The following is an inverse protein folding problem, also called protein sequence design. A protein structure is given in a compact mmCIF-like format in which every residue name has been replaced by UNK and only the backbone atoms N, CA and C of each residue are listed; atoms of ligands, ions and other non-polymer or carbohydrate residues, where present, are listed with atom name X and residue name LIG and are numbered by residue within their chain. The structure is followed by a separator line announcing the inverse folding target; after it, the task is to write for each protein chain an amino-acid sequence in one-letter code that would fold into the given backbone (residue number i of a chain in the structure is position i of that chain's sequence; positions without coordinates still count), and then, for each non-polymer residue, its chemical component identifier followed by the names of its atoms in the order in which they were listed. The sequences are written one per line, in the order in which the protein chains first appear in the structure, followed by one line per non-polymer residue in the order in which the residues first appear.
data_IF_179400586304
#
_entry.id   IF_179400586304
#
_cell.length_a   1.000
_cell.length_b   1.000
_cell.length_c   1.000
_cell.angle_alpha   90.00
_cell.angle_beta   90.00
_cell.angle_gamma   90.00
#
_symmetry.space_group_name_H-M   'P 1'
#
loop_
_entity.id
_entity.type
_entity.pdbx_description
1 polymer ?
#
# COMPACT_ATOMS: atom_id res chain seq x y z
N UNK A 1 31.44 74.69 -17.99
CA UNK A 1 31.08 73.13 -18.26
C UNK A 1 29.93 72.69 -17.53
N UNK A 2 28.59 72.00 -17.62
CA UNK A 2 27.35 71.29 -16.49
C UNK A 2 27.71 69.76 -16.97
N UNK A 3 28.18 69.22 -16.08
CA UNK A 3 28.47 67.30 -15.98
C UNK A 3 26.50 67.31 -15.81
N UNK A 4 26.43 66.32 -17.21
CA UNK A 4 25.04 65.47 -17.24
C UNK A 4 25.31 64.03 -16.28
N UNK A 5 24.61 64.14 -14.86
CA UNK A 5 24.35 63.00 -14.37
C UNK A 5 23.30 61.76 -14.84
N UNK A 6 23.86 60.60 -15.37
CA UNK A 6 22.59 59.76 -15.70
C UNK A 6 22.69 58.99 -14.59
N UNK A 7 21.41 58.78 -14.32
CA UNK A 7 20.61 57.39 -13.49
C UNK A 7 21.02 55.97 -14.44
N UNK A 8 21.71 55.46 -13.28
CA UNK A 8 21.93 54.38 -13.45
C UNK A 8 20.48 53.46 -13.27
N UNK A 9 19.94 52.93 -14.41
CA UNK A 9 18.61 51.84 -13.97
C UNK A 9 19.29 50.49 -13.56
N UNK A 10 19.73 49.68 -12.26
CA UNK A 10 19.37 48.58 -12.14
C UNK A 10 18.76 47.59 -12.54
N UNK A 11 18.78 46.97 -13.16
CA UNK A 11 18.31 46.19 -13.48
C UNK A 11 18.16 44.71 -12.85
N UNK A 12 17.40 44.38 -11.66
CA UNK A 12 17.02 43.85 -10.71
C UNK A 12 16.51 42.10 -11.75
N UNK A 13 17.65 41.46 -12.54
CA UNK A 13 16.60 40.25 -12.86
C UNK A 13 16.61 39.00 -11.84
N UNK A 14 14.87 38.61 -11.91
CA UNK A 14 14.55 37.79 -10.76
C UNK A 14 15.28 36.40 -11.72
N UNK A 15 16.25 35.47 -10.52
CA UNK A 15 16.33 34.25 -10.53
C UNK A 15 15.34 33.51 -10.54
N UNK A 16 14.30 33.23 -11.34
CA UNK A 16 13.68 32.08 -11.89
C UNK A 16 14.45 30.54 -11.50
N UNK A 17 14.37 30.01 -10.76
CA UNK A 17 15.09 28.56 -10.17
C UNK A 17 14.09 27.62 -10.45
N UNK A 18 13.87 26.47 -11.17
CA UNK A 18 13.26 25.47 -11.24
C UNK A 18 13.29 25.21 -9.58
N UNK A 19 11.73 25.20 -9.23
CA UNK A 19 12.02 24.80 -7.76
C UNK A 19 11.80 23.18 -8.10
N UNK A 20 12.22 22.22 -6.71
CA UNK A 20 12.22 20.72 -7.42
C UNK A 20 10.78 20.18 -7.34
N UNK A 21 9.89 19.63 -8.08
CA UNK A 21 9.24 18.93 -8.04
C UNK A 21 8.48 17.82 -7.05
N UNK A 22 9.25 17.61 -5.68
CA UNK A 22 9.41 16.71 -5.31
C UNK A 22 8.13 16.44 -4.00
N UNK A 23 6.75 16.55 -4.90
CA UNK A 23 5.60 16.60 -4.03
C UNK A 23 4.46 16.52 -4.48
N UNK A 24 4.67 15.63 -5.65
CA UNK A 24 3.08 15.07 -6.23
C UNK A 24 2.63 13.75 -6.13
N UNK A 25 2.88 12.71 -5.37
CA UNK A 25 2.19 11.65 -4.60
C UNK A 25 2.15 11.90 -3.13
N UNK A 26 0.80 12.44 -3.00
CA UNK A 26 0.15 12.10 -1.63
C UNK A 26 1.02 10.99 -1.11
N UNK A 27 -0.03 10.18 0.38
CA UNK A 27 -0.19 9.18 0.61
C UNK A 27 -0.55 8.09 -0.51
N UNK A 28 -0.02 7.24 -0.91
CA UNK A 28 -0.73 6.03 -1.46
C UNK A 28 -1.64 5.15 -0.92
N UNK A 29 -2.45 4.35 -1.11
CA UNK A 29 -3.44 3.27 -0.15
C UNK A 29 -2.49 1.99 -1.41
N UNK A 30 -3.09 0.95 -0.63
CA UNK A 30 -2.90 -0.40 -1.02
C UNK A 30 -4.28 -1.06 -1.36
N UNK A 31 -4.77 -1.22 -2.68
CA UNK A 31 -5.64 -2.37 -2.90
C UNK A 31 -5.39 -3.85 -2.84
N UNK A 32 -6.29 -5.10 -1.98
CA UNK A 32 -5.74 -6.06 -2.18
C UNK A 32 -6.91 -6.58 -3.00
N UNK A 33 -7.02 -7.98 -3.37
CA UNK A 33 -7.80 -8.39 -4.11
C UNK A 33 -7.30 -9.85 -4.28
N UNK A 34 -8.83 -11.09 -4.06
CA UNK A 34 -8.69 -11.95 -3.85
C UNK A 34 -9.55 -13.00 -4.66
N UNK A 35 -9.27 -14.09 -5.10
CA UNK A 35 -10.25 -15.22 -5.36
C UNK A 35 -9.82 -16.37 -4.51
N UNK A 36 -10.81 -16.44 -3.64
CA UNK A 36 -10.41 -17.54 -2.61
C UNK A 36 -9.78 -19.18 -3.23
N UNK A 37 -8.90 -19.59 -2.40
CA UNK A 37 -8.47 -20.74 -3.40
C UNK A 37 -7.38 -20.84 -4.39
N UNK A 38 -7.22 -19.55 -4.77
CA UNK A 38 -7.08 -19.56 -6.88
C UNK A 38 -6.13 -18.82 -6.70
N UNK A 39 -6.04 -17.25 -6.69
CA UNK A 39 -5.26 -15.90 -6.64
C UNK A 39 -5.52 -14.94 -5.85
N UNK A 40 -4.45 -14.18 -5.73
CA UNK A 40 -4.77 -12.53 -5.33
C UNK A 40 -3.74 -11.93 -6.06
N UNK A 41 -4.25 -10.68 -5.66
CA UNK A 41 -3.38 -9.45 -6.55
C UNK A 41 -3.38 -8.22 -5.25
N UNK A 42 -2.03 -7.75 -5.37
CA UNK A 42 -2.33 -6.31 -4.99
C UNK A 42 -1.80 -5.60 -5.37
N UNK A 43 -2.08 -4.49 -4.96
CA UNK A 43 -1.60 -2.71 -6.09
C UNK A 43 -1.30 -1.60 -5.03
N UNK A 44 -0.53 -0.82 -5.25
CA UNK A 44 -0.34 0.28 -4.46
C UNK A 44 -0.93 1.42 -5.31
N UNK A 45 -1.66 2.69 -5.16
CA UNK A 45 -2.34 3.40 -6.24
C UNK A 45 -2.36 4.56 -5.05
N UNK A 46 -2.77 6.14 -6.08
CA UNK A 46 -3.32 7.00 -5.18
C UNK A 46 -4.73 7.31 -4.91
N UNK A 47 -5.50 6.38 -5.42
CA UNK A 47 -6.86 6.38 -5.45
C UNK A 47 -7.35 4.70 -5.38
N UNK A 48 -8.95 4.34 -4.96
CA UNK A 48 -9.27 2.73 -4.97
C UNK A 48 -9.11 2.34 -6.11
N UNK A 49 -9.88 3.33 -7.57
CA UNK A 49 -10.12 2.48 -8.78
C UNK A 49 -8.90 1.91 -9.13
N UNK A 50 -8.17 2.85 -9.35
CA UNK A 50 -6.48 2.78 -9.71
C UNK A 50 -6.06 1.52 -9.30
N UNK A 51 -6.41 1.27 -7.91
CA UNK A 51 -5.69 0.52 -7.39
C UNK A 51 -6.13 -0.96 -7.53
N UNK A 52 -7.79 -1.38 -7.02
CA UNK A 52 -8.46 -2.65 -7.48
C UNK A 52 -8.46 -2.84 -8.74
N UNK A 53 -8.29 -1.69 -9.96
CA UNK A 53 -8.20 -2.46 -11.50
C UNK A 53 -6.94 -3.21 -11.44
N UNK A 54 -6.06 -2.57 -11.10
CA UNK A 54 -4.68 -3.01 -11.05
C UNK A 54 -4.95 -4.44 -10.29
N UNK A 55 -5.09 -4.58 -9.39
CA UNK A 55 -4.80 -5.89 -8.36
C UNK A 55 -5.64 -6.81 -8.53
N UNK A 56 -6.93 -6.70 -9.44
CA UNK A 56 -7.68 -7.33 -10.13
C UNK A 56 -7.25 -8.14 -11.00
N UNK A 57 -6.49 -7.54 -11.96
CA UNK A 57 -5.19 -7.53 -12.95
C UNK A 57 -4.44 -8.80 -12.85
N UNK A 58 -3.88 -8.59 -11.75
CA UNK A 58 -3.05 -9.28 -11.05
C UNK A 58 -3.19 -10.68 -10.81
N UNK A 59 -4.39 -10.87 -9.54
CA UNK A 59 -5.52 -11.82 -9.56
C UNK A 59 -5.57 -12.77 -10.72
N UNK A 60 -6.46 -12.01 -12.24
CA UNK A 60 -6.35 -12.51 -12.56
C UNK A 60 -5.04 -13.44 -13.93
N UNK A 61 -4.08 -12.66 -14.12
CA UNK A 61 -2.76 -13.05 -14.19
C UNK A 61 -2.27 -14.18 -13.61
N UNK A 62 -2.21 -14.00 -12.12
CA UNK A 62 -2.37 -15.12 -10.78
C UNK A 62 -3.27 -16.67 -11.56
N UNK A 63 -4.17 -16.55 -12.41
CA UNK A 63 -4.80 -17.66 -12.31
C UNK A 63 -6.26 -17.80 -12.48
N UNK A 64 -6.67 -17.03 -11.65
CA UNK A 64 -8.32 -16.93 -11.49
C UNK A 64 -9.22 -16.15 -12.37
N UNK A 65 -10.11 -16.73 -12.62
CA UNK A 65 -11.37 -15.43 -13.22
C UNK A 65 -11.78 -14.59 -12.66
N UNK A 66 -12.12 -13.87 -13.70
CA UNK A 66 -12.06 -11.93 -13.67
C UNK A 66 -13.36 -12.14 -12.51
N UNK A 67 -14.31 -12.72 -12.79
CA UNK A 67 -15.60 -12.83 -11.65
C UNK A 67 -15.36 -12.95 -9.76
N UNK A 68 -14.45 -13.94 -9.76
CA UNK A 68 -13.66 -14.33 -8.80
C UNK A 68 -12.92 -13.61 -7.91
N UNK A 69 -12.58 -12.68 -8.64
CA UNK A 69 -11.26 -11.81 -7.98
C UNK A 69 -11.95 -10.57 -7.47
N UNK A 70 -12.34 -10.65 -5.96
CA UNK A 70 -13.13 -9.64 -5.48
C UNK A 70 -11.98 -8.75 -4.66
N UNK A 71 -12.73 -7.75 -4.62
CA UNK A 71 -12.45 -6.33 -3.64
C UNK A 71 -12.17 -6.78 -2.64
N UNK A 72 -11.49 -7.05 -1.41
CA UNK A 72 -11.04 -7.22 -0.25
C UNK A 72 -10.45 -6.19 0.55
N UNK A 73 -9.48 -5.26 0.74
CA UNK A 73 -9.38 -4.03 0.88
C UNK A 73 -8.99 -2.86 0.54
N UNK A 74 -9.37 -1.86 1.05
CA UNK A 74 -8.48 -0.51 0.49
C UNK A 74 -8.33 0.28 1.77
N UNK A 75 -6.50 0.10 1.49
CA UNK A 75 -6.10 0.55 2.62
C UNK A 75 -5.39 2.07 2.73
N UNK A 76 -6.09 3.42 3.13
CA UNK A 76 -5.73 4.57 2.90
C UNK A 76 -5.51 5.41 4.14
N UNK A 77 -4.64 5.91 4.65
CA UNK A 77 -3.14 5.86 4.03
C UNK A 77 -2.82 4.70 4.13
N UNK A 78 -1.91 4.11 3.25
CA UNK A 78 -1.38 2.49 3.61
C UNK A 78 -0.44 2.13 4.56
N UNK A 79 0.00 3.40 5.15
CA UNK A 79 0.51 2.77 7.00
C UNK A 79 1.37 1.50 6.20
N UNK A 80 1.49 0.97 7.05
CA UNK A 80 2.45 -0.59 7.32
C UNK A 80 1.35 -1.51 6.94
N UNK A 81 0.94 -2.73 6.57
CA UNK A 81 -0.12 -3.53 6.35
C UNK A 81 0.60 -4.71 5.96
N UNK A 82 -0.27 -5.72 6.58
CA UNK A 82 0.32 -7.49 6.49
C UNK A 82 -0.93 -7.98 6.14
N UNK A 83 -0.21 -9.45 5.81
CA UNK A 83 -1.43 -9.95 4.79
C UNK A 83 -1.48 -11.79 6.12
N UNK A 84 -2.44 -12.04 6.80
CA UNK A 84 -2.35 -13.17 7.37
C UNK A 84 -3.06 -14.47 7.03
N UNK A 85 -2.56 -15.74 6.74
CA UNK A 85 -2.29 -16.68 6.18
C UNK A 85 -3.47 -17.65 7.31
N UNK A 86 -4.34 -17.97 7.21
CA UNK A 86 -5.48 -18.51 8.30
C UNK A 86 -5.92 -20.02 7.32
N UNK A 87 -5.39 -21.25 8.08
CA UNK A 87 -5.63 -22.46 7.52
C UNK A 87 -6.58 -22.81 8.96
N UNK A 88 -8.22 -23.30 8.16
CA UNK A 88 -9.36 -23.50 9.52
C UNK A 88 -8.78 -25.63 9.47
N UNK A 89 -9.16 -26.05 10.58
CA UNK A 89 -9.34 -27.53 10.72
C UNK A 89 -9.46 -28.34 9.66
N UNK A 90 -10.77 -27.64 9.43
CA UNK A 90 -12.02 -28.29 8.38
C UNK A 90 -11.30 -28.03 6.56
N UNK A 91 -10.43 -27.73 6.31
CA UNK A 91 -9.74 -27.68 4.96
C UNK A 91 -9.34 -26.15 4.49
N UNK A 92 -10.97 -25.46 4.49
CA UNK A 92 -10.44 -23.86 4.01
C UNK A 92 -9.43 -23.22 5.00
N UNK A 93 -8.87 -22.13 3.05
CA UNK A 93 -7.92 -21.35 3.70
C UNK A 93 -8.41 -20.26 2.98
N UNK A 94 -7.81 -18.86 3.87
CA UNK A 94 -7.96 -17.73 3.51
C UNK A 94 -6.94 -16.75 3.81
N UNK A 95 -7.16 -15.26 3.25
CA UNK A 95 -6.03 -14.23 4.16
C UNK A 95 -6.94 -13.46 4.55
N UNK A 96 -6.16 -12.36 5.37
CA UNK A 96 -7.02 -11.19 6.26
C UNK A 96 -5.60 -10.26 5.86
N UNK A 97 -5.71 -9.30 5.53
CA UNK A 97 -4.87 -8.37 5.94
C UNK A 97 -5.84 -7.27 6.69
N UNK A 98 -4.15 -6.75 7.34
CA UNK A 98 -4.62 -5.63 8.64
C UNK A 98 -3.85 -4.26 8.46
N UNK A 99 -4.02 -3.39 8.39
CA UNK A 99 -3.40 -2.23 7.23
C UNK A 99 -3.78 -0.52 7.88
N UNK A 100 -3.02 0.30 7.85
CA UNK A 100 -2.67 1.84 8.41
C UNK A 100 -1.84 1.48 9.59
N UNK A 101 -1.15 0.85 9.52
CA UNK A 101 -0.28 0.92 11.15
C UNK A 101 0.62 1.93 10.87
N UNK A 102 0.84 2.48 12.02
CA UNK A 102 2.12 3.21 12.15
C UNK A 102 3.67 3.05 12.20
N UNK A 103 3.58 1.60 12.62
CA UNK A 103 5.06 1.09 12.43
C UNK A 103 4.82 -0.16 12.06
N UNK A 104 5.95 -1.12 11.22
CA UNK A 104 6.17 -2.40 11.22
C UNK A 104 5.85 -3.14 12.37
N UNK A 105 6.27 -3.08 13.62
CA UNK A 105 6.17 -3.29 15.07
C UNK A 105 4.18 -3.53 15.24
N UNK A 106 3.60 -2.32 15.08
CA UNK A 106 1.97 -2.73 15.59
C UNK A 106 1.77 -3.47 14.59
N UNK A 107 1.79 -3.19 13.07
CA UNK A 107 1.67 -4.13 12.10
C UNK A 107 1.48 -5.75 12.78
N UNK A 108 2.76 -6.36 12.91
CA UNK A 108 3.06 -7.84 13.28
C UNK A 108 2.94 -7.62 14.41
N UNK A 109 2.15 -7.34 15.37
CA UNK A 109 1.08 -7.21 16.87
C UNK A 109 -0.62 -7.39 16.46
N UNK A 110 -0.60 -6.82 15.11
CA UNK A 110 -1.90 -7.17 14.43
C UNK A 110 -1.72 -8.64 14.30
N UNK A 111 -0.91 -9.08 13.50
CA UNK A 111 -0.94 -10.21 13.05
C UNK A 111 -0.81 -11.07 14.27
N UNK A 112 -0.13 -10.80 15.01
CA UNK A 112 -0.06 -11.90 16.79
C UNK A 112 -1.59 -12.30 17.23
N UNK A 113 -2.29 -11.07 17.08
CA UNK A 113 -3.43 -11.19 17.98
C UNK A 113 -4.37 -11.92 16.80
N UNK A 114 -4.13 -11.62 15.18
CA UNK A 114 -5.16 -12.42 14.54
C UNK A 114 -4.85 -13.88 14.74
N UNK A 115 -3.47 -14.28 15.19
CA UNK A 115 -3.35 -15.81 15.13
C UNK A 115 -3.41 -16.18 17.01
N UNK A 116 -3.41 -15.60 17.69
CA UNK A 116 -4.10 -15.97 18.90
C UNK A 116 -4.57 -17.17 19.05
N UNK A 117 -4.31 -18.52 19.48
CA UNK A 117 -4.86 -19.80 19.52
C UNK A 117 -5.75 -19.49 20.76
N UNK A 118 -5.61 -18.28 21.61
CA UNK A 118 -7.16 -18.60 22.51
C UNK A 118 -8.15 -18.01 21.90
N UNK A 119 -8.43 -17.21 20.72
CA UNK A 119 -9.19 -16.23 20.20
C UNK A 119 -9.79 -17.43 18.86
N UNK A 120 -9.27 -17.96 17.98
CA UNK A 120 -9.14 -19.17 16.93
C UNK A 120 -8.68 -20.14 17.10
N UNK A 121 -9.69 -20.92 18.57
CA UNK A 121 -8.86 -22.61 18.39
C UNK A 121 -9.20 -23.43 17.09
N UNK A 122 -9.88 -23.08 16.30
CA UNK A 122 -10.50 -23.76 15.12
C UNK A 122 -9.38 -23.20 13.75
N UNK A 123 -8.10 -23.00 13.88
CA UNK A 123 -7.25 -22.84 12.92
C UNK A 123 -5.74 -23.99 13.01
N UNK A 124 -5.39 -24.23 12.22
CA UNK A 124 -4.48 -25.08 11.99
C UNK A 124 -2.88 -24.74 11.62
N UNK A 125 -3.16 -23.93 11.15
CA UNK A 125 -1.85 -22.78 11.00
C UNK A 125 -2.57 -21.38 10.54
N UNK A 126 -1.39 -20.47 10.87
CA UNK A 126 -1.87 -19.14 11.24
C UNK A 126 -0.52 -18.11 10.93
N UNK A 127 -0.28 -17.41 10.07
CA UNK A 127 0.85 -16.85 10.21
C UNK A 127 1.35 -15.60 9.29
N UNK A 128 1.42 -14.73 9.74
CA UNK A 128 2.13 -13.43 8.95
C UNK A 128 3.19 -13.93 7.30
N UNK A 129 2.12 -13.85 5.85
CA UNK A 129 3.41 -14.40 5.01
C UNK A 129 3.05 -12.93 3.97
N UNK A 130 2.91 -12.16 4.52
CA UNK A 130 3.12 -10.50 3.18
C UNK A 130 3.06 -9.71 4.14
N UNK A 131 4.19 -8.51 4.28
CA UNK A 131 4.46 -6.94 4.66
C UNK A 131 4.25 -5.99 3.62
N UNK A 132 3.89 -4.83 3.60
CA UNK A 132 3.77 -3.58 2.55
C UNK A 132 4.55 -2.77 3.68
N UNK A 133 5.62 -1.97 3.57
CA UNK A 133 5.60 -0.18 3.98
C UNK A 133 4.74 0.51 3.60
N UNK A 134 4.74 1.99 4.28
CA UNK A 134 3.87 3.24 4.30
C UNK A 134 3.88 3.23 2.59
N UNK A 135 4.99 2.63 1.59
CA UNK A 135 5.02 3.35 0.60
C UNK A 135 4.00 2.85 -0.68
N UNK A 136 3.97 1.45 0.23
CA UNK A 136 3.15 0.08 -0.57
C UNK A 136 3.92 -0.74 -1.38
N UNK A 137 5.56 -0.89 -0.87
CA UNK A 137 6.31 -1.78 -1.20
C UNK A 137 6.41 -2.79 -0.12
N UNK A 138 6.09 -4.29 -1.13
CA UNK A 138 6.44 -5.72 -0.33
C UNK A 138 7.42 -5.68 0.41
N UNK A 139 7.48 -5.92 1.46
CA UNK A 139 8.62 -6.54 2.21
C UNK A 139 8.89 -7.76 2.74
N UNK A 140 10.00 -8.38 3.16
CA UNK A 140 9.93 -9.80 3.86
C UNK A 140 8.77 -9.08 5.64
N UNK A 141 8.95 -10.98 5.79
CA UNK A 141 8.08 -10.79 7.08
C UNK A 141 9.19 -11.90 7.80
N UNK A 142 10.37 -10.93 7.90
CA UNK A 142 11.52 -11.17 9.33
C UNK A 142 11.18 -10.94 10.66
#
# INVERSE_FOLDING_TARGET
MRARLWPALAFLAPCLGPAPALAQNGPVGIAFVEAPEQSSGVCSAGNPDKGFACARQKCVEGGAEQRDCLRVAWCYPAGWSVDVFKQHSEGPHWHEHSCGWGSREAAMKAAEVRCDPALHDYLIECAPVRLWDPDGTELPVE
#
